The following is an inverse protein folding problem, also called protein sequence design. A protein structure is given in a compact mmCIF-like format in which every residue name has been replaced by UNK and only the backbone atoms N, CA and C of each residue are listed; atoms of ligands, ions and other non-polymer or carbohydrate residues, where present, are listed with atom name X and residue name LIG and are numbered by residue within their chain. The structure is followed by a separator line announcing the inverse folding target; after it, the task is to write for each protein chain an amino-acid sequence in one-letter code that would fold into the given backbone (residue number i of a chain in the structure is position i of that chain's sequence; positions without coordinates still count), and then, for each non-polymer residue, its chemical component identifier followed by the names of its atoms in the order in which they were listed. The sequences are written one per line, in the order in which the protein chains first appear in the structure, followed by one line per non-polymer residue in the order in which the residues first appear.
data_IF_216971107500
#
_entry.id   IF_216971107500
#
_cell.length_a   1.000
_cell.length_b   1.000
_cell.length_c   1.000
_cell.angle_alpha   90.00
_cell.angle_beta   90.00
_cell.angle_gamma   90.00
#
_symmetry.space_group_name_H-M   'P 1'
#
loop_
_entity.id
_entity.type
_entity.pdbx_description
1 polymer ?
#
# COMPACT_ATOMS: atom_id res chain seq x y z
N UNK A 1 1.50 -15.97 10.17
CA UNK A 1 1.65 -15.72 8.78
C UNK A 1 1.00 -15.46 7.79
N UNK A 2 1.31 -14.48 7.36
CA UNK A 2 0.28 -13.46 6.22
C UNK A 2 0.69 -14.31 4.70
N UNK A 3 -0.99 -14.95 4.07
CA UNK A 3 -0.73 -15.21 2.78
C UNK A 3 -0.98 -14.31 1.49
N UNK A 4 -0.45 -13.95 0.70
CA UNK A 4 -0.25 -13.01 -0.55
C UNK A 4 -1.75 -13.44 -1.21
N UNK A 5 -1.86 -14.59 -1.61
CA UNK A 5 -3.42 -14.71 -2.13
C UNK A 5 -4.70 -14.55 -1.65
N UNK A 6 -4.56 -14.38 0.22
CA UNK A 6 -5.75 -14.26 0.50
C UNK A 6 -5.88 -12.72 0.91
N UNK A 7 -5.10 -11.96 0.42
CA UNK A 7 -5.14 -10.84 0.96
C UNK A 7 -5.73 -9.53 -0.18
N UNK A 8 -7.27 -9.13 -0.01
CA UNK A 8 -8.18 -8.37 -1.22
C UNK A 8 -7.17 -7.05 -1.50
N UNK A 9 -7.64 -7.60 -3.03
CA UNK A 9 -6.71 -6.68 -3.85
C UNK A 9 -8.01 -5.19 -3.97
N UNK A 10 -7.51 -3.94 -3.80
CA UNK A 10 -8.06 -2.81 -3.81
C UNK A 10 -7.74 -1.85 -5.15
N UNK A 11 -8.52 -1.56 -6.04
CA UNK A 11 -8.44 -0.80 -7.22
C UNK A 11 -8.11 0.43 -7.06
N UNK A 12 -7.31 1.10 -7.36
CA UNK A 12 -6.83 2.89 -7.10
C UNK A 12 -8.34 3.32 -7.82
N UNK A 13 -8.54 4.43 -7.10
CA UNK A 13 -9.42 5.54 -7.87
C UNK A 13 -9.75 5.95 -9.41
N UNK A 14 -8.66 6.06 -9.66
CA UNK A 14 -7.56 6.64 -10.65
C UNK A 14 -7.79 5.56 -11.98
N UNK A 15 -7.86 4.18 -12.16
CA UNK A 15 -7.74 2.71 -12.10
C UNK A 15 -6.32 2.49 -12.71
N UNK A 16 -5.08 3.26 -12.34
CA UNK A 16 -3.82 2.92 -12.58
C UNK A 16 -2.95 2.01 -12.71
N UNK A 17 -3.99 1.39 -10.94
CA UNK A 17 -3.34 0.13 -10.66
C UNK A 17 -4.34 -0.58 -9.29
N UNK A 18 -3.52 -1.37 -8.64
CA UNK A 18 -4.26 -1.85 -7.32
C UNK A 18 -3.15 -1.81 -6.13
N UNK A 19 -3.68 -2.04 -5.15
CA UNK A 19 -2.96 -2.52 -3.60
C UNK A 19 -3.94 -3.95 -3.24
N UNK A 20 -2.93 -4.34 -2.50
CA UNK A 20 -3.33 -5.40 -1.55
C UNK A 20 -2.00 -5.09 -0.17
N UNK A 21 -2.96 -4.61 1.28
CA UNK A 21 -2.65 -4.80 1.92
C UNK A 21 -2.56 -6.30 2.70
N UNK A 22 -0.98 -5.65 3.37
CA UNK A 22 -0.19 -7.04 4.33
C UNK A 22 -0.47 -6.84 5.14
N UNK A 23 -0.02 -6.19 5.94
CA UNK A 23 -0.32 -5.10 7.35
C UNK A 23 -0.54 -3.98 7.98
N UNK A 24 -1.12 -3.28 8.64
CA UNK A 24 -1.22 -2.24 9.26
C UNK A 24 -0.37 -2.04 10.81
N UNK A 25 -0.20 -1.48 11.18
CA UNK A 25 0.14 -1.14 12.86
C UNK A 25 -1.12 -0.32 13.83
N UNK A 26 -0.89 -0.57 14.98
CA UNK A 26 -1.85 -0.56 16.01
C UNK A 26 -2.61 0.58 15.18
N UNK A 27 -4.04 0.73 15.58
CA UNK A 27 -4.78 1.82 15.53
C UNK A 27 -4.75 2.94 16.41
N UNK A 28 -3.66 2.80 17.37
CA UNK A 28 -3.66 3.75 18.70
C UNK A 28 -2.38 4.39 18.58
N UNK A 29 -1.52 4.45 17.15
CA UNK A 29 -0.48 5.19 16.83
C UNK A 29 -0.81 5.78 15.36
N UNK A 30 -2.23 6.07 15.27
CA UNK A 30 -2.63 6.14 13.63
C UNK A 30 -1.89 7.93 13.49
N UNK A 31 -1.34 7.96 12.13
CA UNK A 31 -1.07 9.33 11.54
C UNK A 31 -2.43 9.70 10.90
N UNK A 32 -2.40 10.96 10.34
CA UNK A 32 -3.52 11.69 9.36
C UNK A 32 -3.90 10.87 8.24
N UNK A 33 -2.94 10.11 8.04
CA UNK A 33 -2.93 9.51 6.65
C UNK A 33 -3.95 7.58 6.95
N UNK A 34 -4.25 7.93 8.62
CA UNK A 34 -4.96 6.54 8.84
C UNK A 34 -4.02 4.95 9.64
N UNK A 35 -2.62 5.21 9.58
CA UNK A 35 -1.91 4.02 10.03
C UNK A 35 -0.47 4.41 10.59
N UNK A 36 -0.01 3.84 11.35
CA UNK A 36 1.09 3.82 12.09
C UNK A 36 2.43 3.41 11.00
N UNK A 37 2.05 2.57 10.34
CA UNK A 37 3.18 1.83 9.19
C UNK A 37 2.35 1.07 8.55
N UNK A 38 2.41 0.81 7.17
CA UNK A 38 1.67 0.05 6.57
C UNK A 38 3.13 -0.86 5.83
N UNK A 39 2.61 -1.91 5.06
CA UNK A 39 3.04 -3.17 4.54
C UNK A 39 1.78 -3.32 3.68
N UNK A 40 2.14 -3.52 2.10
CA UNK A 40 1.33 -3.09 0.85
C UNK A 40 2.49 -3.47 -0.25
N UNK A 41 2.08 -4.76 -1.52
CA UNK A 41 2.23 -4.91 -2.78
C UNK A 41 1.12 -3.96 -3.39
N UNK A 42 2.09 -3.27 -4.57
CA UNK A 42 1.09 -2.54 -5.12
C UNK A 42 1.32 -3.03 -6.67
N UNK A 43 -0.10 -3.17 -7.48
CA UNK A 43 0.11 -3.51 -8.99
C UNK A 43 0.07 -1.95 -9.29
N UNK A 44 0.73 -1.75 -10.68
CA UNK A 44 1.07 -0.58 -11.58
C UNK A 44 0.44 -1.47 -12.63
N UNK A 45 -0.50 -0.60 -13.53
CA UNK A 45 -1.37 -0.82 -14.58
C UNK A 45 -0.58 0.17 -15.41
N UNK A 46 -0.53 1.39 -15.36
CA UNK A 46 -0.56 2.71 -16.05
C UNK A 46 0.52 3.53 -15.66
N UNK A 47 1.39 4.44 -16.36
CA UNK A 47 2.43 5.08 -15.46
C UNK A 47 1.49 6.43 -14.72
N UNK A 48 1.90 7.02 -13.65
CA UNK A 48 1.03 8.00 -12.99
C UNK A 48 2.20 8.36 -11.61
N UNK A 49 1.61 9.57 -10.68
CA UNK A 49 2.32 9.77 -9.63
C UNK A 49 1.58 8.93 -8.43
N UNK A 50 2.44 9.02 -7.57
CA UNK A 50 1.99 7.88 -5.99
C UNK A 50 1.43 9.03 -5.65
N UNK A 51 0.41 8.50 -4.74
CA UNK A 51 0.30 9.41 -3.63
C UNK A 51 0.96 10.18 -2.63
N UNK A 52 1.19 11.32 -1.85
CA UNK A 52 1.65 11.83 -1.09
C UNK A 52 1.21 11.38 0.12
N UNK A 53 2.58 11.11 0.99
CA UNK A 53 1.79 10.93 2.42
C UNK A 53 3.03 11.51 3.46
N UNK A 54 2.73 12.78 4.15
CA UNK A 54 3.33 13.31 4.36
C UNK A 54 4.08 13.08 6.24
N UNK A 55 5.25 13.38 5.84
CA UNK A 55 6.15 12.83 7.62
C UNK A 55 6.24 11.22 7.65
N UNK A 56 6.06 10.69 6.32
CA UNK A 56 6.16 9.10 5.97
C UNK A 56 7.11 8.86 4.74
N UNK A 57 8.12 8.24 5.84
CA UNK A 57 9.05 7.38 5.19
C UNK A 57 8.60 6.14 4.02
N UNK A 58 9.03 6.34 2.62
CA UNK A 58 8.72 5.31 2.17
C UNK A 58 9.46 4.58 1.26
N UNK A 59 9.84 3.44 1.78
CA UNK A 59 11.02 2.30 0.72
C UNK A 59 10.31 1.34 -0.47
N UNK A 60 10.43 1.52 -1.37
CA UNK A 60 10.33 0.67 -2.24
C UNK A 60 10.75 -0.36 -3.02
N UNK A 61 10.23 -1.46 -3.35
CA UNK A 61 11.43 -2.75 -3.60
C UNK A 61 10.28 -3.12 -4.75
N UNK A 62 11.04 -3.22 -6.19
CA UNK A 62 10.41 -3.95 -7.15
C UNK A 62 10.11 -5.26 -7.24
N UNK A 63 9.10 -5.92 -7.31
CA UNK A 63 8.96 -7.19 -7.37
C UNK A 63 8.66 -7.89 -9.08
N UNK A 64 9.56 -8.89 -9.33
CA UNK A 64 10.02 -9.48 -10.71
C UNK A 64 8.94 -10.82 -11.21
N UNK A 65 7.72 -10.74 -10.20
CA UNK A 65 6.86 -12.10 -10.52
C UNK A 65 5.44 -11.14 -11.45
#
# INVERSE_FOLDING_TARGET
MIRFADQPERRWRDGGGATRELAVGPPSLVNEDGFAWRISVATIDADGPFSRFDGVDRSLLVLWR
#
